data_IF_984419928490
#
_entry.id   IF_984419928490
#
_cell.length_a   1.000
_cell.length_b   1.000
_cell.length_c   1.000
_cell.angle_alpha   90.00
_cell.angle_beta   90.00
_cell.angle_gamma   90.00
#
_symmetry.space_group_name_H-M   'P 1'
#
loop_
_entity.id
_entity.type
_entity.pdbx_description
1 polymer ?
#
# COMPACT_ATOMS: atom_id res chain seq x y z
N UNK A 1 64.71 7.26 40.41
CA UNK A 1 63.02 7.01 41.02
C UNK A 1 62.14 8.22 40.22
N UNK A 2 61.59 7.78 38.84
CA UNK A 2 60.30 8.77 38.14
C UNK A 2 59.25 8.44 38.23
N UNK A 3 58.17 9.37 38.82
CA UNK A 3 56.72 8.53 38.37
C UNK A 3 56.27 8.39 37.47
N UNK A 4 55.83 7.22 36.69
CA UNK A 4 55.20 7.51 35.46
C UNK A 4 53.56 7.28 35.17
N UNK A 5 53.54 8.59 34.97
CA UNK A 5 52.09 8.99 34.62
C UNK A 5 51.32 8.55 33.76
N UNK A 6 50.60 7.33 34.28
CA UNK A 6 49.81 6.39 33.10
C UNK A 6 48.28 7.24 32.73
N UNK A 7 48.20 8.00 31.36
CA UNK A 7 47.23 8.12 30.56
C UNK A 7 46.15 7.34 30.34
N UNK A 8 45.36 7.45 31.52
CA UNK A 8 44.11 6.49 31.38
C UNK A 8 43.18 7.39 29.98
N UNK A 9 43.23 6.38 28.91
CA UNK A 9 42.11 6.83 27.88
C UNK A 9 40.91 6.41 27.83
N UNK A 10 40.38 7.35 28.47
CA UNK A 10 38.80 7.16 28.58
C UNK A 10 37.70 7.45 27.23
N UNK A 11 37.94 5.44 26.46
CA UNK A 11 36.85 5.08 25.23
C UNK A 11 35.58 5.56 26.37
N UNK A 12 34.66 6.74 26.13
CA UNK A 12 33.45 7.32 26.01
C UNK A 12 32.64 6.11 24.89
N UNK A 13 32.23 5.23 24.77
CA UNK A 13 31.73 4.37 24.10
C UNK A 13 30.00 5.00 24.13
N UNK A 14 30.21 6.22 23.05
CA UNK A 14 28.80 6.58 23.16
C UNK A 14 27.89 5.86 22.76
N UNK A 15 26.86 5.03 23.45
CA UNK A 15 25.45 4.18 22.64
C UNK A 15 25.01 5.34 22.07
N UNK A 16 25.13 5.37 20.94
CA UNK A 16 23.97 5.54 19.92
C UNK A 16 22.45 4.72 20.14
N UNK A 17 22.02 5.11 20.76
CA UNK A 17 20.40 4.43 21.05
C UNK A 17 19.98 4.46 19.70
N UNK A 18 20.24 3.35 19.05
CA UNK A 18 19.75 3.24 17.20
C UNK A 18 17.91 3.20 18.33
N UNK A 19 17.57 4.03 18.01
CA UNK A 19 15.79 4.17 18.40
C UNK A 19 15.30 3.10 17.23
N UNK A 20 14.47 2.40 17.26
CA UNK A 20 14.09 0.95 16.45
C UNK A 20 12.95 2.49 15.72
N UNK A 21 12.90 1.99 14.36
CA UNK A 21 12.18 3.34 13.25
C UNK A 21 10.94 3.22 13.86
N UNK A 22 10.31 4.12 13.94
CA UNK A 22 8.47 4.22 14.45
C UNK A 22 7.68 3.84 13.56
N UNK A 23 7.09 2.10 13.67
CA UNK A 23 6.61 1.61 12.47
C UNK A 23 4.85 1.43 12.59
N UNK A 24 4.03 1.84 11.75
CA UNK A 24 2.69 1.40 11.86
C UNK A 24 1.88 0.45 11.35
N UNK A 25 1.11 -0.06 11.93
CA UNK A 25 0.71 -1.22 10.77
C UNK A 25 -1.01 -1.26 10.27
N UNK A 26 -1.35 -1.48 9.32
CA UNK A 26 -2.62 -1.59 8.66
C UNK A 26 -3.77 -2.50 9.81
N UNK A 27 -4.15 -1.61 10.23
CA UNK A 27 -5.20 -2.33 11.70
C UNK A 27 -6.57 -2.93 10.50
N UNK A 28 -7.11 -1.82 9.65
CA UNK A 28 -7.94 -2.00 8.59
C UNK A 28 -7.87 -1.74 7.39
N UNK A 29 -8.59 -2.12 6.16
CA UNK A 29 -8.71 -1.24 5.10
C UNK A 29 -9.49 -2.36 4.27
N UNK A 30 -10.07 -1.10 3.28
CA UNK A 30 -11.62 -1.21 2.49
C UNK A 30 -10.42 -0.95 1.21
N UNK A 31 -10.27 -1.86 -0.26
CA UNK A 31 -9.71 -1.43 -1.39
C UNK A 31 -10.99 -1.59 -2.39
N UNK A 32 -11.50 -1.40 -3.07
CA UNK A 32 -12.46 -0.67 -4.11
C UNK A 32 -12.10 -0.71 -5.52
N UNK A 33 -12.88 -1.46 -6.25
CA UNK A 33 -12.42 -1.15 -7.88
C UNK A 33 -14.31 -1.39 -8.30
N UNK A 34 -14.44 -0.04 -9.36
CA UNK A 34 -15.08 -0.33 -10.70
C UNK A 34 -14.82 -0.19 -11.81
N UNK A 35 -14.90 -1.14 -13.13
CA UNK A 35 -14.80 -0.86 -13.88
C UNK A 35 -16.59 -0.58 -14.50
N UNK A 36 -16.44 0.18 -15.45
CA UNK A 36 -17.34 0.67 -16.11
C UNK A 36 -17.36 0.39 -17.94
N UNK A 37 -18.17 -0.72 -18.01
CA UNK A 37 -18.29 -0.57 -19.74
C UNK A 37 -20.04 -0.52 -20.33
N UNK A 38 -20.02 -0.41 -21.77
CA UNK A 38 -20.77 -0.12 -21.98
C UNK A 38 -21.96 -1.15 -21.57
N UNK A 39 -21.76 -2.47 -21.60
CA UNK A 39 -23.27 -3.63 -21.08
C UNK A 39 -22.86 -4.06 -19.79
N UNK A 40 -21.74 -3.59 -19.25
CA UNK A 40 -21.61 -4.48 -17.81
C UNK A 40 -20.67 -3.34 -16.55
N UNK A 41 -21.21 -3.03 -15.61
CA UNK A 41 -20.48 -2.43 -14.57
C UNK A 41 -20.07 -3.73 -13.22
N UNK A 42 -18.55 -3.73 -12.96
CA UNK A 42 -17.92 -4.92 -12.34
C UNK A 42 -17.51 -4.07 -10.90
N UNK A 43 -17.91 -4.53 -9.72
CA UNK A 43 -17.39 -3.70 -8.45
C UNK A 43 -16.51 -5.12 -7.93
N UNK A 44 -16.07 -4.88 -7.09
CA UNK A 44 -15.46 -5.72 -6.07
C UNK A 44 -14.63 -5.19 -5.29
N UNK A 45 -14.86 -5.47 -3.86
CA UNK A 45 -14.29 -4.84 -2.62
C UNK A 45 -13.17 -5.88 -1.97
N UNK A 46 -12.32 -5.50 -1.41
CA UNK A 46 -11.03 -6.39 -0.51
C UNK A 46 -11.08 -5.94 1.01
N UNK A 47 -10.81 -6.63 2.00
CA UNK A 47 -10.81 -6.07 3.20
C UNK A 47 -9.85 -6.65 4.22
N UNK A 48 -8.73 -7.43 3.35
CA UNK A 48 -7.39 -8.61 3.88
C UNK A 48 -6.41 -7.91 3.48
N UNK A 49 -6.07 -6.41 3.18
CA UNK A 49 -5.45 -6.10 2.75
C UNK A 49 -4.65 -5.55 3.98
N UNK A 50 -2.89 -5.48 3.92
CA UNK A 50 -1.57 -5.35 4.69
C UNK A 50 -1.00 -4.55 4.54
N UNK A 51 -0.42 -4.20 5.54
CA UNK A 51 0.68 -2.89 5.23
C UNK A 51 1.47 -2.74 6.24
N UNK A 52 2.40 -1.34 5.99
CA UNK A 52 3.49 -1.25 7.19
C UNK A 52 3.79 0.26 6.56
N UNK A 53 3.76 1.50 7.43
CA UNK A 53 4.26 2.88 7.35
C UNK A 53 5.63 3.00 8.55
N UNK A 54 6.55 3.63 7.90
CA UNK A 54 7.24 3.85 8.41
C UNK A 54 7.61 5.68 8.42
N UNK A 55 7.20 6.42 10.16
CA UNK A 55 7.17 7.40 9.93
C UNK A 55 8.29 8.65 9.57
N UNK A 56 9.00 8.44 9.88
CA UNK A 56 10.80 8.76 10.29
C UNK A 56 11.22 9.15 8.62
N UNK A 57 11.18 7.95 7.94
CA UNK A 57 11.82 7.25 6.59
C UNK A 57 10.47 7.91 5.77
N UNK A 58 9.54 8.22 6.35
CA UNK A 58 8.03 8.21 5.35
C UNK A 58 7.69 6.99 4.29
N UNK A 59 8.97 6.04 4.61
CA UNK A 59 8.50 4.99 3.51
C UNK A 59 6.91 4.21 3.82
N UNK A 60 6.43 3.29 2.76
CA UNK A 60 5.46 2.83 3.57
C UNK A 60 5.66 1.38 2.76
N UNK A 61 4.73 -0.01 2.71
CA UNK A 61 4.72 -1.00 2.00
C UNK A 61 3.07 -1.40 1.90
N UNK A 62 2.37 -1.67 1.13
CA UNK A 62 1.37 -2.19 1.22
C UNK A 62 0.92 -3.45 -0.21
N UNK A 63 0.34 -4.28 0.26
CA UNK A 63 -0.18 -5.46 0.17
C UNK A 63 -1.46 -5.94 -0.22
N UNK A 64 -2.28 -6.05 -0.87
CA UNK A 64 -3.54 -6.65 -1.59
C UNK A 64 -3.37 -8.08 -2.21
N UNK A 65 -4.16 -9.25 -1.32
CA UNK A 65 -4.39 -10.52 -1.30
C UNK A 65 -5.59 -10.41 -2.55
N UNK A 66 -5.13 -10.81 -4.06
CA UNK A 66 -5.97 -10.39 -4.99
C UNK A 66 -7.30 -11.67 -4.78
N UNK A 67 -6.85 -13.04 -4.86
CA UNK A 67 -7.90 -13.93 -4.17
C UNK A 67 -9.49 -13.42 -3.64
N UNK A 68 -8.90 -12.52 -2.75
CA UNK A 68 -9.64 -11.97 -1.00
C UNK A 68 -10.40 -10.60 -2.06
N UNK A 69 -11.02 -10.27 -3.20
CA UNK A 69 -11.89 -9.75 -3.66
C UNK A 69 -13.39 -10.26 -3.85
N UNK A 70 -14.18 -9.96 -3.20
CA UNK A 70 -15.34 -10.43 -3.23
C UNK A 70 -17.10 -9.24 -3.90
N UNK A 71 -17.98 -9.63 -3.25
CA UNK A 71 -19.07 -8.94 -4.15
C UNK A 71 -18.85 -8.49 -5.54
N UNK A 72 -18.74 -9.38 -6.31
CA UNK A 72 -19.25 -9.59 -7.85
C UNK A 72 -20.28 -9.27 -7.99
N UNK A 73 -20.94 -8.68 -9.58
CA UNK A 73 -22.36 -8.94 -9.42
C UNK A 73 -22.62 -10.37 -9.98
N UNK A 74 -21.94 -11.48 -10.43
CA UNK A 74 -22.03 -13.20 -10.42
C UNK A 74 -20.70 -13.86 -9.53
N UNK A 75 -21.06 -14.82 -9.27
CA UNK A 75 -20.06 -15.70 -9.08
C UNK A 75 -18.52 -15.98 -10.31
N UNK A 76 -19.33 -16.12 -11.47
CA UNK A 76 -18.55 -16.05 -12.96
C UNK A 76 -17.64 -15.02 -13.31
N UNK A 77 -18.49 -13.95 -12.73
CA UNK A 77 -17.26 -12.77 -12.52
C UNK A 77 -15.98 -12.86 -11.83
N UNK A 78 -15.89 -13.26 -10.52
CA UNK A 78 -15.07 -13.54 -9.44
C UNK A 78 -14.19 -14.81 -9.98
N UNK A 79 -14.64 -15.81 -10.88
CA UNK A 79 -14.08 -16.96 -11.76
C UNK A 79 -12.60 -16.40 -12.94
N UNK A 80 -13.46 -15.51 -13.42
CA UNK A 80 -12.95 -14.60 -14.23
C UNK A 80 -11.95 -13.81 -14.27
N UNK A 81 -11.92 -13.27 -13.21
CA UNK A 81 -11.17 -12.19 -12.24
C UNK A 81 -9.79 -13.02 -12.01
N UNK A 82 -9.88 -14.27 -11.37
CA UNK A 82 -8.90 -15.05 -11.06
C UNK A 82 -8.26 -15.46 -11.72
N UNK A 83 -8.93 -15.98 -12.63
CA UNK A 83 -8.08 -17.19 -13.38
C UNK A 83 -7.79 -15.99 -15.06
N UNK A 84 -8.42 -15.49 -15.42
CA UNK A 84 -8.48 -14.89 -16.70
C UNK A 84 -7.83 -13.87 -16.68
N UNK A 85 -8.03 -12.89 -15.43
CA UNK A 85 -7.49 -11.43 -15.74
C UNK A 85 -6.29 -11.20 -14.44
N UNK A 86 -6.45 -11.76 -13.44
CA UNK A 86 -5.40 -11.45 -12.35
C UNK A 86 -4.72 -12.42 -11.82
N UNK A 87 -4.82 -14.11 -12.59
CA UNK A 87 -4.26 -15.17 -12.67
C UNK A 87 -3.78 -15.57 -11.23
N UNK A 88 -4.43 -15.25 -9.97
CA UNK A 88 -3.92 -14.97 -8.95
C UNK A 88 -3.22 -16.27 -8.25
N UNK A 89 -3.13 -17.38 -9.24
CA UNK A 89 -2.36 -18.65 -8.37
C UNK A 89 -0.85 -18.22 -8.84
N UNK A 90 -0.72 -17.50 -9.62
CA UNK A 90 0.74 -17.37 -10.00
C UNK A 90 0.66 -15.58 -9.54
N UNK A 91 -0.12 -14.57 -9.71
CA UNK A 91 0.36 -13.86 -8.94
C UNK A 91 -0.39 -13.31 -8.08
N UNK A 92 -0.73 -14.33 -6.60
CA UNK A 92 -1.63 -13.96 -5.12
C UNK A 92 -1.60 -12.57 -5.09
N UNK A 93 -0.98 -11.72 -5.30
CA UNK A 93 -1.30 -9.96 -4.38
C UNK A 93 -0.42 -9.12 -5.72
N UNK A 94 -1.12 -7.85 -5.24
CA UNK A 94 -0.49 -6.74 -6.02
C UNK A 94 -0.08 -6.10 -4.96
N UNK A 95 0.94 -5.14 -5.34
CA UNK A 95 1.89 -4.65 -4.06
C UNK A 95 2.04 -3.22 -4.09
N UNK A 96 2.03 -2.13 -3.27
CA UNK A 96 2.55 -0.77 -3.69
C UNK A 96 3.41 -0.19 -2.84
N UNK A 97 4.61 -0.01 -3.40
CA UNK A 97 6.03 0.15 -1.90
C UNK A 97 6.84 1.02 -2.37
N UNK A 98 7.05 2.51 -1.47
CA UNK A 98 7.82 3.31 -2.05
C UNK A 98 8.06 4.58 -0.62
N UNK A 99 7.60 5.64 -1.06
CA UNK A 99 7.86 6.85 0.12
C UNK A 99 6.76 7.60 -0.29
N UNK A 100 6.19 8.79 0.60
CA UNK A 100 5.42 10.00 0.85
C UNK A 100 5.99 10.99 0.46
N UNK A 101 5.94 11.48 -0.38
CA UNK A 101 6.58 13.03 -1.26
C UNK A 101 6.96 14.04 -0.21
N UNK A 102 5.37 14.84 0.51
CA UNK A 102 5.38 15.83 1.20
C UNK A 102 6.09 15.41 2.46
N UNK A 103 6.94 16.22 3.15
CA UNK A 103 7.24 16.37 4.36
C UNK A 103 6.86 16.63 5.34
N UNK A 104 5.78 15.74 5.42
CA UNK A 104 4.48 15.81 6.77
C UNK A 104 4.95 15.39 7.96
N UNK A 105 5.26 15.91 9.24
CA UNK A 105 4.76 15.23 10.57
C UNK A 105 3.55 14.56 10.22
N UNK A 106 4.01 13.28 10.25
CA UNK A 106 2.72 12.15 10.54
C UNK A 106 2.11 11.95 12.61
N UNK A 107 3.17 12.20 13.36
CA UNK A 107 2.67 11.98 14.42
C UNK A 107 1.65 13.60 15.02
N UNK A 108 1.83 14.78 14.11
CA UNK A 108 0.69 15.31 14.69
C UNK A 108 -0.38 14.99 14.17
N UNK A 109 -1.58 15.36 15.00
CA UNK A 109 -2.83 15.15 15.02
C UNK A 109 -3.28 16.45 13.30
N UNK A 110 -3.77 16.04 12.69
CA UNK A 110 -3.93 16.96 11.40
C UNK A 110 -4.91 16.19 9.93
N UNK A 111 -4.67 16.93 9.15
CA UNK A 111 -5.32 16.29 7.68
C UNK A 111 -4.36 16.90 6.59
N UNK A 112 -3.91 16.13 6.08
CA UNK A 112 -2.56 16.35 4.58
C UNK A 112 -3.07 16.01 3.37
N UNK A 113 -2.84 16.58 2.73
CA UNK A 113 -2.80 16.12 1.00
C UNK A 113 -1.50 15.68 0.62
N UNK A 114 -1.45 14.42 0.03
CA UNK A 114 -0.19 13.70 -0.28
C UNK A 114 0.11 13.11 -1.21
N UNK A 115 0.55 12.41 -2.28
CA UNK A 115 1.51 11.74 -2.50
C UNK A 115 2.46 10.52 -2.33
N UNK A 116 1.58 9.53 -2.52
CA UNK A 116 2.37 8.06 -2.72
C UNK A 116 3.03 8.25 -3.87
N UNK A 117 4.52 7.67 -4.00
CA UNK A 117 5.30 7.43 -4.83
C UNK A 117 6.09 6.29 -4.52
N UNK A 118 6.00 5.51 -5.65
CA UNK A 118 6.66 4.18 -5.62
C UNK A 118 6.40 3.25 -6.86
N UNK A 119 6.72 2.02 -6.39
CA UNK A 119 6.64 0.51 -7.36
C UNK A 119 5.21 0.13 -7.22
N UNK A 120 4.07 -0.20 -8.41
CA UNK A 120 3.05 -0.60 -7.96
C UNK A 120 3.06 -1.85 -9.04
N UNK A 121 2.70 -3.58 -8.09
CA UNK A 121 2.91 -4.36 -9.23
C UNK A 121 1.32 -4.57 -8.87
N UNK A 122 1.21 -5.35 -10.09
CA UNK A 122 -0.08 -5.96 -10.49
C UNK A 122 -0.03 -6.72 -11.30
N UNK A 123 -0.32 -7.77 -11.11
CA UNK A 123 0.04 -9.16 -12.62
C UNK A 123 1.20 -9.38 -12.95
N UNK A 124 2.19 -9.60 -11.92
CA UNK A 124 3.73 -9.60 -12.20
C UNK A 124 3.89 -8.32 -13.08
N UNK A 125 3.83 -7.38 -13.37
CA UNK A 125 4.09 -6.00 -14.04
C UNK A 125 4.46 -5.06 -12.98
N UNK A 126 5.22 -4.05 -13.27
CA UNK A 126 5.67 -3.27 -12.25
C UNK A 126 5.60 -1.99 -12.85
N UNK A 127 4.89 -0.93 -12.24
CA UNK A 127 4.55 0.46 -12.92
C UNK A 127 5.21 1.58 -11.53
N UNK A 128 5.83 2.18 -12.24
CA UNK A 128 6.17 3.73 -11.02
C UNK A 128 5.06 4.14 -11.23
N UNK A 129 4.66 4.97 -10.45
CA UNK A 129 3.10 5.51 -9.52
C UNK A 129 3.23 6.84 -9.01
N UNK A 130 2.61 7.17 -9.10
CA UNK A 130 2.55 8.52 -7.99
C UNK A 130 1.19 9.05 -7.43
N UNK A 131 0.43 8.62 -6.35
CA UNK A 131 -0.89 8.41 -6.14
C UNK A 131 -1.29 8.94 -5.34
N UNK A 132 -2.16 10.39 -5.60
CA UNK A 132 -2.60 11.37 -4.51
C UNK A 132 -3.36 10.65 -3.14
N UNK A 133 -3.25 11.06 -1.86
CA UNK A 133 -4.06 10.58 -0.64
C UNK A 133 -4.23 11.45 0.17
N UNK A 134 -5.03 11.39 0.62
CA UNK A 134 -6.18 12.29 1.67
C UNK A 134 -5.55 11.69 3.43
N UNK A 135 -4.77 12.28 3.66
CA UNK A 135 -4.03 11.67 4.98
C UNK A 135 -4.91 12.31 6.64
N UNK A 136 -4.94 11.38 7.28
CA UNK A 136 -6.16 12.07 8.57
C UNK A 136 -5.23 11.61 9.50
N UNK A 137 -4.36 12.30 10.93
CA UNK A 137 -4.03 11.85 11.89
C UNK A 137 -4.69 12.09 12.49
N UNK A 138 -4.70 11.32 13.31
CA UNK A 138 -5.89 11.33 15.08
C UNK A 138 -5.12 10.30 15.96
N UNK A 139 -5.64 10.55 17.12
CA UNK A 139 -5.38 9.69 18.32
C UNK A 139 -5.33 7.93 18.07
N UNK A 140 -6.34 7.84 17.78
CA UNK A 140 -6.94 6.52 17.14
C UNK A 140 -6.02 5.72 15.86
N UNK A 141 -5.23 6.65 14.72
CA UNK A 141 -4.49 6.00 14.00
C UNK A 141 -4.42 7.22 13.10
N UNK A 142 -3.32 6.60 11.88
CA UNK A 142 -3.40 7.39 10.49
C UNK A 142 -4.16 7.17 9.52
N UNK A 143 -5.40 7.49 9.08
CA UNK A 143 -6.49 7.20 8.08
C UNK A 143 -5.72 7.53 6.79
N UNK A 144 -5.35 6.71 5.68
CA UNK A 144 -5.18 7.44 4.66
C UNK A 144 -6.33 6.82 3.54
N UNK A 145 -7.07 7.71 2.75
CA UNK A 145 -7.79 7.24 1.92
C UNK A 145 -7.51 8.08 0.02
N UNK A 146 -7.61 7.05 -0.90
CA UNK A 146 -7.12 7.45 -2.17
C UNK A 146 -8.32 7.28 -3.27
N UNK A 147 -8.29 7.85 -4.29
CA UNK A 147 -8.59 7.42 -5.64
C UNK A 147 -7.74 7.47 -6.80
N UNK A 148 -7.62 6.57 -7.54
CA UNK A 148 -6.67 6.28 -8.90
C UNK A 148 -7.73 5.33 -9.97
N UNK A 149 -7.09 5.48 -10.60
CA UNK A 149 -7.25 5.08 -12.34
C UNK A 149 -5.74 3.76 -12.54
N UNK A 150 -6.27 2.28 -13.38
CA UNK A 150 -6.01 1.64 -13.13
C UNK A 150 -5.72 1.03 -14.88
N UNK A 151 -4.98 1.12 -15.85
CA UNK A 151 -5.11 1.03 -16.93
C UNK A 151 -4.71 -0.87 -16.62
N UNK A 152 -5.36 -1.69 -17.70
CA UNK A 152 -5.29 -3.18 -16.92
C UNK A 152 -4.49 -3.23 -18.32
N UNK A 153 -3.50 -2.58 -19.61
CA UNK A 153 -2.96 -2.70 -20.30
C UNK A 153 -1.47 -2.39 -19.87
N UNK A 154 -1.21 -1.68 -19.13
CA UNK A 154 0.21 -1.53 -18.13
C UNK A 154 0.54 -2.79 -17.64
N UNK A 155 -0.91 -3.31 -16.75
CA UNK A 155 -0.29 -4.65 -16.26
C UNK A 155 -0.41 -5.96 -17.08
N UNK A 156 -0.36 -5.96 -18.55
CA UNK A 156 0.00 -7.35 -19.03
C UNK A 156 -1.60 -7.82 -19.41
N UNK A 157 -2.83 -7.34 -18.52
CA UNK A 157 -3.74 -7.70 -18.64
C UNK A 157 -4.46 -7.61 -19.97
N UNK A 158 -4.97 -8.43 -20.76
CA UNK A 158 -5.45 -8.28 -22.23
C UNK A 158 -6.89 -8.35 -21.98
N UNK A 159 -7.87 -7.55 -22.42
CA UNK A 159 -9.06 -8.13 -22.86
C UNK A 159 -9.56 -8.29 -24.06
N UNK A 160 -10.21 -9.66 -24.18
CA UNK A 160 -10.83 -10.41 -25.26
C UNK A 160 -11.65 -9.07 -26.30
N UNK A 161 -11.92 -9.49 -27.39
CA UNK A 161 -12.05 -8.87 -28.44
C UNK A 161 -13.99 -8.97 -27.98
N UNK A 162 -13.98 -10.45 -27.76
CA UNK A 162 -15.36 -10.74 -27.39
C UNK A 162 -16.16 -10.20 -26.28
N UNK A 163 -15.52 -9.62 -25.40
CA UNK A 163 -15.97 -8.85 -23.97
C UNK A 163 -15.84 -7.58 -23.71
N UNK A 164 -15.03 -6.59 -24.98
CA UNK A 164 -14.69 -5.17 -24.50
C UNK A 164 -15.63 -4.50 -23.77
N UNK A 165 -17.26 -4.84 -24.65
CA UNK A 165 -18.19 -3.94 -24.02
C UNK A 165 -19.13 -4.41 -22.81
N UNK A 166 -18.04 -5.31 -22.02
CA UNK A 166 -18.36 -5.78 -20.79
C UNK A 166 -17.34 -5.65 -20.03
N UNK A 167 -16.01 -5.32 -20.02
CA UNK A 167 -15.12 -5.25 -19.33
C UNK A 167 -14.55 -3.83 -19.98
N UNK A 168 -14.16 -2.83 -18.99
CA UNK A 168 -13.27 -2.06 -19.02
C UNK A 168 -11.56 -1.77 -19.08
N UNK A 169 -11.39 -1.06 -19.82
CA UNK A 169 -10.00 -0.69 -20.36
C UNK A 169 -9.33 -0.44 -19.14
N UNK A 170 -9.74 0.57 -18.06
CA UNK A 170 -9.52 1.53 -17.03
C UNK A 170 -10.32 0.96 -15.70
N UNK A 171 -9.86 0.57 -14.65
CA UNK A 171 -10.50 -0.03 -13.97
C UNK A 171 -10.09 1.43 -12.69
N UNK A 172 -11.34 1.63 -12.48
CA UNK A 172 -11.09 2.69 -10.56
C UNK A 172 -10.96 2.47 -9.52
N UNK A 173 -10.08 2.60 -8.62
CA UNK A 173 -9.29 1.87 -7.64
C UNK A 173 -9.67 3.06 -6.42
N UNK A 174 -10.87 2.42 -5.62
CA UNK A 174 -10.56 3.17 -3.87
C UNK A 174 -10.39 2.69 -2.97
N UNK A 175 -9.24 3.25 -1.91
CA UNK A 175 -8.56 2.77 -0.72
C UNK A 175 -8.92 3.55 0.23
N UNK A 176 -9.62 3.16 1.71
CA UNK A 176 -9.47 3.46 2.69
C UNK A 176 -9.15 2.69 3.63
N UNK A 177 -7.84 3.00 4.49
CA UNK A 177 -6.64 1.83 5.26
C UNK A 177 -6.79 2.87 6.38
N UNK A 178 -6.76 2.27 7.62
CA UNK A 178 -6.37 2.49 9.00
C UNK A 178 -4.96 1.86 9.36
N UNK A 179 -4.07 2.81 9.60
CA UNK A 179 -2.62 2.24 10.36
C UNK A 179 -2.58 2.64 11.89
N UNK A 180 -2.05 1.58 12.83
CA UNK A 180 -2.37 1.87 13.93
C UNK A 180 -0.64 1.53 14.76
N UNK A 181 -0.35 2.45 15.49
CA UNK A 181 1.26 2.02 16.20
C UNK A 181 1.30 0.70 16.14
N UNK A 182 2.22 0.13 15.86
CA UNK A 182 2.46 -1.83 16.03
C UNK A 182 2.92 -1.83 17.26
N UNK A 183 1.69 -2.82 18.24
CA UNK A 183 2.72 -2.74 19.65
C UNK A 183 3.67 -3.42 19.58
N UNK A 184 4.91 -2.66 20.26
CA UNK A 184 6.11 -3.11 20.65
C UNK A 184 6.13 -4.80 21.50
N UNK A 185 5.82 -5.44 20.86
CA UNK A 185 6.20 -6.75 22.15
C UNK A 185 7.93 -6.86 22.35
N UNK A 186 7.83 -6.80 23.64
CA UNK A 186 8.51 -7.00 24.24
C UNK A 186 9.56 -8.21 24.01
#
# INVERSE_FOLDING_TARGET
>A
MRPLTFALFLLLNGLADAQDPVRWRMDRSVVSFVSEAPLERITATNTKSTGVVELESRSFAVQVPMIEFEGFNAPLQREHFNENYMVTRVWPNASFSGRIVESIDLTEPGRYSTRAKGRFVLHGEAQERIIPCDVVVTEDGIRVTSAFDVALADHGIRIPRVVHQKVAAVAQVKVDALFKPSDRRP
#
